data_IF_657210126173
#
_entry.id   IF_657210126173
#
_cell.length_a   1.000
_cell.length_b   1.000
_cell.length_c   1.000
_cell.angle_alpha   90.00
_cell.angle_beta   90.00
_cell.angle_gamma   90.00
#
_symmetry.space_group_name_H-M   'P 1'
#
loop_
_entity.id
_entity.type
_entity.pdbx_description
1 polymer ?
#
# COMPACT_ATOMS: atom_id res chain seq x y z
N UNK A 1 12.49 -27.25 -28.00
CA UNK A 1 11.94 -25.60 -27.87
C UNK A 1 11.06 -25.04 -26.92
N UNK A 2 11.63 -24.06 -26.36
CA UNK A 2 11.48 -23.61 -25.03
C UNK A 2 9.64 -23.61 -24.76
N UNK A 3 9.42 -24.21 -23.73
CA UNK A 3 7.88 -23.88 -23.28
C UNK A 3 8.06 -22.16 -23.08
N UNK A 4 7.83 -21.29 -23.43
CA UNK A 4 7.24 -19.86 -22.47
C UNK A 4 6.52 -20.07 -21.71
N UNK A 5 6.35 -20.21 -20.52
CA UNK A 5 5.83 -20.37 -19.27
C UNK A 5 5.60 -18.69 -18.82
N UNK A 6 4.79 -18.02 -19.33
CA UNK A 6 4.43 -16.68 -18.73
C UNK A 6 4.66 -16.77 -17.07
N UNK A 7 5.79 -16.65 -16.61
CA UNK A 7 5.90 -16.28 -15.20
C UNK A 7 5.02 -14.93 -14.78
N UNK A 8 3.94 -15.72 -13.84
CA UNK A 8 2.76 -14.54 -13.63
C UNK A 8 2.93 -13.87 -12.43
N UNK A 9 3.68 -12.24 -12.93
CA UNK A 9 3.75 -11.35 -12.46
C UNK A 9 3.42 -10.93 -10.89
N UNK A 10 4.84 -11.67 -10.53
CA UNK A 10 5.04 -11.22 -8.50
C UNK A 10 4.85 -9.57 -8.28
N UNK A 11 4.81 -8.32 -9.47
CA UNK A 11 4.83 -7.17 -9.60
C UNK A 11 3.83 -6.73 -10.34
N UNK A 12 3.40 -5.22 -10.04
CA UNK A 12 2.58 -4.62 -11.15
C UNK A 12 4.09 -4.22 -12.11
N UNK A 13 3.43 -4.12 -13.59
CA UNK A 13 4.55 -3.68 -14.78
C UNK A 13 4.48 -2.24 -14.79
N UNK A 14 5.57 -1.65 -15.04
CA UNK A 14 5.64 -0.61 -15.28
C UNK A 14 4.54 0.26 -16.70
N UNK A 15 3.84 1.26 -16.52
CA UNK A 15 3.39 1.56 -17.81
C UNK A 15 2.94 0.39 -19.02
N UNK A 16 2.00 -0.58 -18.39
CA UNK A 16 1.59 -1.06 -18.93
C UNK A 16 0.05 -0.11 -19.60
N UNK A 17 -0.64 -0.50 -20.26
CA UNK A 17 -1.99 -0.13 -20.86
C UNK A 17 -2.85 -0.83 -20.11
N UNK A 18 -4.08 0.13 -19.92
CA UNK A 18 -5.19 -0.51 -19.36
C UNK A 18 -5.78 -1.07 -20.24
N UNK A 19 -5.88 -1.50 -21.47
CA UNK A 19 -6.98 -1.97 -22.46
C UNK A 19 -6.00 -3.37 -22.81
N UNK A 20 -4.90 -3.30 -23.54
CA UNK A 20 -4.36 -4.53 -23.61
C UNK A 20 -3.52 -5.29 -22.88
N UNK A 21 -2.64 -4.82 -22.01
CA UNK A 21 -1.58 -5.03 -21.03
C UNK A 21 -0.37 -4.84 -21.10
N UNK A 22 0.12 -4.69 -22.23
CA UNK A 22 1.21 -4.51 -23.11
C UNK A 22 1.96 -3.51 -22.37
N UNK A 23 3.46 -3.71 -22.28
CA UNK A 23 4.23 -2.84 -21.61
C UNK A 23 4.41 -2.04 -22.62
N UNK A 24 5.64 -0.49 -22.42
CA UNK A 24 6.28 0.48 -23.00
C UNK A 24 5.53 1.19 -23.22
N UNK A 25 4.70 1.56 -23.15
CA UNK A 25 3.35 2.68 -23.48
C UNK A 25 3.63 4.17 -22.91
N UNK A 26 4.14 5.08 -24.00
CA UNK A 26 3.89 6.51 -23.13
C UNK A 26 2.80 7.60 -23.05
N UNK A 27 1.51 6.81 -23.81
CA UNK A 27 0.44 7.71 -23.75
C UNK A 27 0.04 7.36 -22.22
N UNK A 28 0.13 8.62 -21.72
CA UNK A 28 -0.58 8.99 -20.18
C UNK A 28 -1.63 9.86 -20.56
N UNK A 29 -2.77 9.04 -19.36
CA UNK A 29 -4.25 9.15 -19.38
C UNK A 29 -3.97 11.36 -18.81
N UNK A 30 -4.22 12.34 -19.30
CA UNK A 30 -3.95 13.43 -19.18
C UNK A 30 -4.88 13.98 -17.72
N UNK A 31 -6.00 13.37 -17.61
CA UNK A 31 -6.99 13.42 -16.43
C UNK A 31 -6.07 12.94 -15.10
N UNK A 32 -6.50 11.53 -14.82
CA UNK A 32 -5.86 10.64 -13.72
C UNK A 32 -4.44 10.07 -13.67
N UNK A 33 -3.97 10.66 -14.81
CA UNK A 33 -2.45 10.70 -15.15
C UNK A 33 -1.72 9.05 -13.68
N UNK A 34 -2.62 7.87 -13.86
CA UNK A 34 -2.57 6.56 -13.32
C UNK A 34 -2.84 5.58 -14.18
N UNK A 35 -3.19 6.12 -15.73
CA UNK A 35 -3.03 4.49 -17.16
C UNK A 35 -2.68 5.35 -17.80
N UNK A 36 -1.93 4.10 -18.39
CA UNK A 36 -1.28 4.17 -19.69
C UNK A 36 -2.17 3.77 -21.11
N UNK A 37 -1.60 4.04 -22.29
CA UNK A 37 -2.43 3.49 -23.30
C UNK A 37 -1.33 3.12 -24.25
N UNK A 38 -1.09 2.49 -25.33
CA UNK A 38 -0.32 1.95 -26.21
C UNK A 38 -0.74 3.62 -27.69
N UNK A 39 -2.27 3.21 -27.47
CA UNK A 39 -2.77 4.70 -28.73
C UNK A 39 -3.96 5.44 -28.22
N UNK A 40 -4.72 6.44 -28.75
CA UNK A 40 -5.74 6.96 -28.65
C UNK A 40 -6.46 6.15 -28.65
N UNK A 41 -6.99 4.97 -29.75
CA UNK A 41 -7.97 4.27 -29.75
C UNK A 41 -8.23 3.40 -28.66
N UNK A 42 -7.00 2.74 -28.18
CA UNK A 42 -7.07 1.92 -26.53
C UNK A 42 -7.83 2.86 -25.98
N UNK A 43 -7.33 4.26 -25.65
CA UNK A 43 -8.28 5.39 -24.63
C UNK A 43 -9.52 5.39 -24.97
N UNK A 44 -9.93 5.30 -26.30
CA UNK A 44 -10.96 5.36 -26.59
C UNK A 44 -11.92 4.35 -25.89
N UNK A 45 -11.72 3.29 -26.65
CA UNK A 45 -11.67 1.71 -26.10
C UNK A 45 -11.99 1.54 -24.55
N UNK A 46 -11.12 1.72 -23.92
CA UNK A 46 -11.16 2.06 -22.49
C UNK A 46 -11.72 2.91 -21.91
N UNK A 47 -12.53 4.00 -22.11
CA UNK A 47 -13.37 4.77 -22.21
C UNK A 47 -14.10 4.89 -20.73
N UNK A 48 -15.41 3.84 -21.68
CA UNK A 48 -16.68 3.67 -20.63
C UNK A 48 -15.54 2.80 -19.13
N UNK A 49 -15.14 2.06 -19.31
CA UNK A 49 -14.49 1.18 -17.36
C UNK A 49 -13.59 2.20 -17.01
N UNK A 50 -13.09 3.14 -17.62
CA UNK A 50 -12.12 4.06 -16.95
C UNK A 50 -13.44 5.24 -16.39
N UNK A 51 -14.29 5.60 -17.11
CA UNK A 51 -14.68 7.23 -16.76
C UNK A 51 -15.07 7.53 -15.26
N UNK A 52 -15.26 6.66 -14.78
CA UNK A 52 -15.87 6.88 -13.25
C UNK A 52 -14.43 6.88 -12.26
N UNK A 53 -13.66 5.76 -12.18
CA UNK A 53 -12.44 5.87 -11.48
C UNK A 53 -11.46 7.07 -11.83
N UNK A 54 -11.33 7.48 -13.71
CA UNK A 54 -10.66 9.05 -14.13
C UNK A 54 -11.31 10.12 -13.31
N UNK A 55 -12.62 10.28 -13.44
CA UNK A 55 -13.35 10.76 -12.51
C UNK A 55 -12.97 11.31 -11.38
N UNK A 56 -13.20 10.53 -10.42
CA UNK A 56 -12.98 10.11 -9.01
C UNK A 56 -11.64 10.65 -8.54
N UNK A 57 -10.40 10.49 -9.53
CA UNK A 57 -9.11 10.47 -8.98
C UNK A 57 -8.83 11.73 -9.71
N UNK A 58 -9.77 12.16 -10.30
CA UNK A 58 -9.21 13.70 -10.82
C UNK A 58 -9.95 14.74 -10.08
N UNK A 59 -11.01 14.64 -9.29
CA UNK A 59 -12.07 15.42 -8.48
C UNK A 59 -11.48 15.00 -7.66
N UNK A 60 -10.51 14.20 -6.58
CA UNK A 60 -9.88 13.86 -5.39
C UNK A 60 -8.94 14.46 -5.38
N UNK A 61 -7.41 14.88 -6.29
CA UNK A 61 -6.46 15.59 -6.41
C UNK A 61 -6.68 16.89 -6.90
N UNK A 62 -7.86 17.45 -7.06
CA UNK A 62 -7.97 19.06 -7.44
C UNK A 62 -8.72 19.55 -6.13
N UNK A 63 -9.65 18.74 -5.41
CA UNK A 63 -9.87 18.94 -3.90
C UNK A 63 -8.58 18.72 -3.24
N UNK A 64 -7.56 18.36 -2.86
CA UNK A 64 -6.60 18.03 -2.59
C UNK A 64 -5.63 19.13 -2.28
N UNK A 65 -5.52 19.71 -4.06
CA UNK A 65 -4.91 21.15 -4.49
C UNK A 65 -5.51 22.27 -3.91
N UNK A 66 -7.17 22.40 -4.10
CA UNK A 66 -7.88 23.73 -3.55
C UNK A 66 -7.52 23.19 -1.63
N UNK A 67 -7.41 22.15 -0.93
CA UNK A 67 -6.85 22.51 0.13
C UNK A 67 -5.65 22.58 0.76
N UNK A 68 -4.84 21.99 -0.14
CA UNK A 68 -3.23 22.87 -0.04
C UNK A 68 -3.26 24.21 0.00
N UNK A 69 -3.97 25.08 -1.42
CA UNK A 69 -3.80 26.21 -1.64
C UNK A 69 -4.56 27.01 -0.48
N UNK A 70 -5.28 26.96 0.10
CA UNK A 70 -6.38 27.55 1.38
C UNK A 70 -5.35 27.60 2.72
N UNK A 71 -4.64 26.32 2.64
CA UNK A 71 -3.23 26.42 3.67
C UNK A 71 -2.23 27.01 3.31
N UNK A 72 -2.03 27.87 2.42
CA UNK A 72 -0.96 28.56 1.47
C UNK A 72 -1.23 29.87 1.72
N UNK A 73 -2.52 30.43 1.60
CA UNK A 73 -2.73 31.26 1.31
C UNK A 73 -3.14 31.65 2.69
N UNK A 74 -4.04 30.76 4.03
CA UNK A 74 -3.78 31.46 5.27
C UNK A 74 -3.11 32.17 6.21
N UNK A 75 -3.58 33.44 6.56
CA UNK A 75 -2.92 34.20 7.20
C UNK A 75 -1.99 33.69 8.70
N UNK A 76 -1.39 34.26 8.91
CA UNK A 76 -0.60 33.94 10.43
C UNK A 76 -1.82 34.58 11.11
N UNK A 77 -2.16 33.67 12.54
CA UNK A 77 -3.27 33.94 13.39
C UNK A 77 -2.30 33.74 14.70
N UNK A 78 -2.82 34.22 15.85
CA UNK A 78 -2.48 33.76 16.93
C UNK A 78 -2.61 32.18 17.87
N UNK A 79 -3.62 31.98 16.59
CA UNK A 79 -3.43 30.12 17.30
C UNK A 79 -2.91 29.50 15.84
N UNK A 80 -2.36 29.79 14.61
CA UNK A 80 -1.73 29.67 13.81
C UNK A 80 -0.50 30.56 13.27
N UNK A 81 0.50 30.05 13.42
CA UNK A 81 2.07 30.94 12.77
C UNK A 81 1.95 31.00 11.52
N UNK A 82 0.91 30.79 10.68
CA UNK A 82 1.03 30.28 9.08
C UNK A 82 2.15 29.49 8.70
N UNK A 83 2.45 29.48 7.39
CA UNK A 83 2.75 28.06 6.88
C UNK A 83 3.27 26.72 7.32
N UNK A 84 1.82 25.80 7.14
CA UNK A 84 1.64 25.38 8.18
C UNK A 84 2.88 23.65 7.79
N UNK A 85 3.06 23.87 6.27
CA UNK A 85 3.79 23.00 5.95
C UNK A 85 5.67 23.07 6.25
N UNK A 86 5.81 23.80 7.12
CA UNK A 86 7.18 23.84 7.75
C UNK A 86 6.96 24.22 8.86
N UNK A 87 6.12 24.79 9.96
CA UNK A 87 5.99 25.13 11.12
C UNK A 87 5.00 23.76 11.79
N UNK A 88 4.29 23.32 10.77
CA UNK A 88 3.46 22.36 12.06
C UNK A 88 3.52 20.80 11.99
N UNK A 89 4.88 20.49 11.10
CA UNK A 89 5.05 19.08 10.58
C UNK A 89 5.52 18.51 11.51
N UNK A 90 4.42 17.07 11.47
CA UNK A 90 4.82 15.87 12.28
C UNK A 90 3.91 16.07 13.59
N UNK A 91 2.93 17.12 13.48
CA UNK A 91 2.36 17.88 14.48
C UNK A 91 0.64 18.07 13.37
N UNK A 92 0.47 17.98 12.75
CA UNK A 92 -0.73 18.65 11.55
C UNK A 92 -2.15 18.07 12.38
N UNK A 93 -1.92 16.62 12.77
CA UNK A 93 -3.53 16.34 13.25
C UNK A 93 -3.37 17.43 14.30
N UNK A 94 -2.92 18.03 15.18
CA UNK A 94 -3.33 18.78 16.45
C UNK A 94 -3.93 20.04 15.95
N UNK A 95 -3.43 20.49 14.65
CA UNK A 95 -3.76 21.37 14.19
C UNK A 95 -5.00 21.71 13.13
N UNK A 96 -6.39 22.25 13.70
CA UNK A 96 -7.52 21.86 13.14
C UNK A 96 -7.58 22.63 11.61
N UNK A 97 -7.28 23.17 11.48
CA UNK A 97 -6.74 23.79 10.06
C UNK A 97 -6.51 22.86 8.86
N UNK A 98 -5.40 21.87 9.46
CA UNK A 98 -4.88 21.02 8.35
C UNK A 98 -5.54 19.92 8.37
N UNK A 99 -6.34 19.74 9.10
CA UNK A 99 -7.16 17.84 8.99
C UNK A 99 -8.35 17.68 7.66
N UNK A 100 -8.64 19.28 6.97
CA UNK A 100 -9.10 19.34 5.69
C UNK A 100 -8.24 18.43 4.98
N UNK A 101 -6.89 19.48 4.66
CA UNK A 101 -6.06 18.59 3.85
C UNK A 101 -5.52 17.45 4.29
N UNK A 102 -5.55 16.84 5.46
CA UNK A 102 -5.22 15.51 5.57
C UNK A 102 -6.02 14.35 5.14
N UNK A 103 -7.53 14.57 5.44
CA UNK A 103 -8.86 13.87 5.21
C UNK A 103 -8.93 13.89 3.46
N UNK A 104 -8.26 15.47 2.84
CA UNK A 104 -8.56 15.31 1.14
C UNK A 104 -7.26 14.15 0.43
N UNK A 105 -6.29 14.44 1.32
CA UNK A 105 -5.09 13.37 0.95
C UNK A 105 -5.42 11.81 1.15
N UNK A 106 -6.52 11.80 1.89
CA UNK A 106 -6.65 9.88 2.41
C UNK A 106 -7.28 9.70 1.65
N UNK A 107 -8.56 10.72 1.20
CA UNK A 107 -9.38 10.52 0.09
C UNK A 107 -8.83 10.50 -1.32
N UNK A 108 -7.76 10.95 -1.69
CA UNK A 108 -7.30 10.85 -2.84
C UNK A 108 -6.44 9.23 -2.83
N UNK A 109 -5.70 8.74 -1.68
CA UNK A 109 -5.54 7.50 -1.55
C UNK A 109 -6.33 6.52 -2.01
N UNK A 110 -7.93 6.23 -1.71
CA UNK A 110 -8.86 5.90 -1.48
C UNK A 110 -9.56 6.14 -2.72
N UNK A 111 -9.60 7.04 -3.92
CA UNK A 111 -9.46 7.05 -4.97
C UNK A 111 -8.49 6.52 -5.96
N UNK A 112 -7.44 6.74 -5.41
CA UNK A 112 -6.14 5.37 -6.69
C UNK A 112 -6.39 4.23 -6.36
N UNK A 113 -6.81 3.83 -4.96
CA UNK A 113 -7.00 2.29 -4.57
C UNK A 113 -7.57 1.45 -5.65
N UNK A 114 -8.65 2.26 -6.45
CA UNK A 114 -9.78 1.43 -7.84
C UNK A 114 -9.34 1.47 -8.71
N UNK A 115 -7.80 2.03 -9.10
CA UNK A 115 -7.08 2.12 -10.28
C UNK A 115 -5.93 0.86 -10.50
N UNK A 116 -6.02 -0.27 -10.40
CA UNK A 116 -5.01 -1.18 -10.45
C UNK A 116 -3.88 -0.75 -11.45
N UNK A 117 -3.11 -0.34 -11.31
CA UNK A 117 -2.08 0.58 -12.12
C UNK A 117 -0.66 0.28 -11.25
N UNK A 118 0.78 0.37 -11.13
CA UNK A 118 1.72 0.41 -11.00
C UNK A 118 1.57 1.78 -10.21
N UNK A 119 1.53 2.52 -10.84
CA UNK A 119 1.66 4.30 -11.38
C UNK A 119 0.76 4.80 -10.15
N UNK A 120 -0.77 4.12 -10.08
CA UNK A 120 -1.40 4.64 -9.10
C UNK A 120 -0.92 3.52 -7.90
N UNK A 121 -0.45 3.03 -7.60
CA UNK A 121 0.01 2.05 -5.75
C UNK A 121 1.33 3.12 -5.46
N UNK A 122 2.01 3.30 -6.72
CA UNK A 122 3.17 4.14 -6.33
C UNK A 122 2.87 5.73 -5.94
N UNK A 123 1.96 6.50 -6.35
CA UNK A 123 1.28 7.04 -5.72
C UNK A 123 0.47 7.26 -4.57
N UNK A 124 0.35 5.85 -4.25
CA UNK A 124 -0.71 6.23 -3.39
C UNK A 124 0.48 5.63 -1.87
N UNK A 125 1.39 5.25 -2.19
CA UNK A 125 2.67 4.74 -1.62
C UNK A 125 3.06 6.36 -1.14
N UNK A 126 3.65 7.29 -2.18
CA UNK A 126 4.23 8.72 -1.81
C UNK A 126 3.20 9.42 -0.82
N UNK A 127 2.13 9.31 -1.56
CA UNK A 127 1.01 10.13 -0.45
C UNK A 127 0.63 9.19 1.06
N UNK A 128 0.83 8.33 1.18
CA UNK A 128 0.82 7.79 2.74
C UNK A 128 2.27 8.20 3.16
N UNK A 129 3.32 8.13 2.59
CA UNK A 129 4.73 8.60 3.33
C UNK A 129 4.78 10.03 4.01
N UNK A 130 4.24 10.87 2.53
CA UNK A 130 3.78 12.40 3.29
C UNK A 130 3.11 12.32 4.46
N UNK A 131 1.90 11.80 4.38
CA UNK A 131 0.93 12.19 5.25
C UNK A 131 1.37 11.52 6.72
N UNK A 132 2.80 10.11 6.95
CA UNK A 132 3.43 10.14 8.29
C UNK A 132 4.23 11.12 8.29
N UNK A 133 4.67 11.67 7.57
CA UNK A 133 5.61 12.64 7.68
C UNK A 133 5.02 13.74 8.40
N UNK A 134 3.98 14.24 7.95
CA UNK A 134 3.05 14.94 8.00
C UNK A 134 2.67 15.34 9.78
N UNK A 135 2.18 13.54 10.22
CA UNK A 135 1.59 13.88 10.86
C UNK A 135 2.05 12.28 11.86
N UNK A 136 3.05 12.27 12.44
CA UNK A 136 3.79 11.08 13.33
C UNK A 136 2.93 10.20 13.91
N UNK A 137 2.18 10.59 14.67
CA UNK A 137 0.84 10.10 15.01
C UNK A 137 0.15 8.87 14.74
N UNK A 138 -0.05 9.11 13.03
CA UNK A 138 -0.93 8.20 12.18
C UNK A 138 -2.53 8.42 12.52
N UNK A 139 -3.01 9.48 13.56
CA UNK A 139 -4.75 9.41 13.34
C UNK A 139 -5.80 9.32 12.44
N UNK A 140 -4.84 9.07 10.98
CA UNK A 140 -6.05 9.07 10.01
C UNK A 140 -5.68 7.77 9.51
N UNK A 141 -4.70 6.77 10.41
CA UNK A 141 -4.65 5.44 9.89
C UNK A 141 -4.44 5.14 8.65
N UNK A 142 -3.40 5.99 8.32
CA UNK A 142 -2.68 5.12 6.53
C UNK A 142 -1.56 4.81 6.76
N UNK A 143 -1.04 4.39 7.83
CA UNK A 143 0.63 3.63 8.04
C UNK A 143 0.26 2.13 7.37
N UNK A 144 -0.43 1.51 7.27
CA UNK A 144 -0.68 0.24 6.64
C UNK A 144 -0.92 0.08 5.50
N UNK A 145 -1.22 1.38 4.53
CA UNK A 145 -1.20 1.70 3.27
C UNK A 145 0.53 1.24 2.55
N UNK A 146 1.39 1.45 3.63
CA UNK A 146 2.80 1.53 3.12
C UNK A 146 3.16 0.42 2.62
N UNK A 147 3.31 -0.60 3.62
CA UNK A 147 3.50 -1.95 3.47
C UNK A 147 2.96 -2.60 2.38
N UNK A 148 1.55 -2.53 2.38
CA UNK A 148 0.66 -2.99 1.65
C UNK A 148 0.90 -2.59 -0.09
N UNK A 149 1.14 -1.51 -0.37
CA UNK A 149 1.84 -0.76 -1.56
C UNK A 149 3.40 -1.02 -2.35
N UNK A 150 4.16 -1.43 -1.26
CA UNK A 150 5.73 -1.59 -1.35
C UNK A 150 5.56 -3.11 -0.98
N UNK A 151 4.74 -3.99 -0.93
CA UNK A 151 4.26 -5.63 -1.81
C UNK A 151 3.87 -5.83 -3.36
N UNK A 152 3.30 -4.51 -3.50
CA UNK A 152 2.44 -4.28 -4.73
C UNK A 152 3.61 -4.39 -5.89
N UNK A 153 4.42 -3.43 -5.22
CA UNK A 153 5.61 -2.56 -6.00
C UNK A 153 6.73 -3.86 -6.15
N UNK A 154 6.88 -4.90 -5.13
CA UNK A 154 8.37 -5.56 -5.39
C UNK A 154 9.38 -5.34 -4.96
N UNK A 155 8.92 -4.01 -3.38
CA UNK A 155 9.88 -3.13 -3.02
C UNK A 155 9.71 -3.93 -1.39
N UNK A 156 10.58 -5.28 -1.24
CA UNK A 156 10.14 -6.24 -0.16
C UNK A 156 11.30 -5.93 0.82
N UNK A 157 12.48 -5.62 0.64
CA UNK A 157 13.09 -5.03 1.65
C UNK A 157 12.74 -3.86 2.54
N UNK A 158 12.77 -2.74 1.38
CA UNK A 158 11.97 -1.53 1.94
C UNK A 158 10.34 -1.62 2.62
N UNK A 159 9.70 -2.73 2.21
CA UNK A 159 8.56 -3.13 3.42
C UNK A 159 8.84 -3.55 5.10
N UNK A 160 10.50 -4.67 4.89
CA UNK A 160 10.35 -4.82 6.21
C UNK A 160 11.22 -4.01 7.48
N UNK A 161 11.99 -2.84 6.50
CA UNK A 161 12.85 -2.00 6.83
C UNK A 161 11.47 -1.42 7.38
N UNK A 162 10.57 -0.76 6.68
CA UNK A 162 9.67 0.01 7.25
C UNK A 162 8.28 -0.94 8.44
N UNK A 163 7.99 -2.22 8.27
CA UNK A 163 7.92 -2.41 9.31
C UNK A 163 8.18 -2.47 10.47
N UNK A 164 9.93 -3.03 10.13
CA UNK A 164 10.59 -3.20 11.16
C UNK A 164 11.09 -1.68 12.06
N UNK A 165 11.04 -0.74 11.60
CA UNK A 165 11.19 1.01 11.92
C UNK A 165 9.61 1.22 12.72
N UNK A 166 9.11 0.84 12.15
CA UNK A 166 7.34 1.20 13.21
C UNK A 166 6.81 0.34 14.04
N UNK A 167 7.87 -1.14 14.36
CA UNK A 167 7.93 -1.74 15.63
C UNK A 167 9.00 -1.67 16.55
N UNK A 168 9.85 -0.75 16.13
CA UNK A 168 10.98 -0.70 17.29
C UNK A 168 10.59 1.01 17.65
N UNK A 169 10.85 1.42 19.30
CA UNK A 169 11.00 2.61 20.04
C UNK A 169 11.36 3.19 19.40
N UNK A 170 11.05 4.85 18.85
CA UNK A 170 11.74 6.17 18.77
C UNK A 170 13.64 6.18 18.83
N UNK A 171 13.72 5.33 19.94
CA UNK A 171 15.14 5.63 20.88
C UNK A 171 16.20 4.94 19.92
N UNK A 172 16.04 4.07 18.91
CA UNK A 172 16.94 3.05 18.46
C UNK A 172 16.62 3.07 16.97
N UNK A 173 16.49 4.70 16.25
CA UNK A 173 16.67 4.43 14.39
C UNK A 173 18.10 4.39 14.24
N UNK A 174 18.27 3.66 13.13
CA UNK A 174 19.75 3.72 12.40
C UNK A 174 19.17 4.55 11.20
N UNK A 175 19.71 5.67 10.85
CA UNK A 175 19.96 6.10 9.64
C UNK A 175 19.98 5.62 8.34
N UNK A 176 19.23 5.74 7.77
CA UNK A 176 19.02 4.93 6.44
C UNK A 176 19.62 5.40 5.44
N UNK A 177 20.81 3.89 4.69
CA UNK A 177 21.97 3.93 3.84
C UNK A 177 21.56 4.32 2.92
N UNK A 178 21.95 5.40 1.98
CA UNK A 178 21.90 5.93 0.52
C UNK A 178 23.02 4.85 0.03
N UNK A 179 22.40 4.13 -1.40
CA UNK A 179 23.56 3.09 -2.44
C UNK A 179 22.36 2.51 -3.07
N UNK A 180 22.33 1.73 -4.27
CA UNK A 180 21.80 1.18 -5.03
C UNK A 180 21.43 -0.52 -4.26
N UNK A 181 20.84 -1.31 -3.67
CA UNK A 181 20.33 -1.66 -3.14
C UNK A 181 19.56 -3.24 -3.63
N UNK A 182 21.04 -4.24 -3.77
CA UNK A 182 20.41 -5.83 -3.92
C UNK A 182 19.35 -6.08 -3.35
N UNK A 183 18.20 -7.20 -4.08
CA UNK A 183 17.08 -7.27 -4.39
C UNK A 183 16.73 -7.48 -2.68
N UNK A 184 17.54 -7.56 -1.89
CA UNK A 184 16.96 -7.54 0.01
C UNK A 184 18.58 -8.21 0.51
N UNK A 185 18.98 -7.14 1.37
CA UNK A 185 20.18 -7.77 2.38
C UNK A 185 20.04 -8.74 3.20
N UNK A 186 18.68 -9.23 3.14
CA UNK A 186 18.60 -10.26 4.13
C UNK A 186 18.74 -11.22 3.56
N UNK A 187 18.41 -11.35 1.90
CA UNK A 187 18.97 -12.33 1.06
C UNK A 187 20.36 -13.09 0.42
N UNK A 188 21.03 -12.06 0.37
CA UNK A 188 22.25 -11.40 0.68
C UNK A 188 23.48 -12.38 1.37
N UNK A 189 22.38 -12.12 2.63
CA UNK A 189 23.48 -12.43 4.01
C UNK A 189 23.13 -13.76 4.39
N UNK A 190 22.13 -14.26 3.63
CA UNK A 190 21.49 -15.51 4.22
C UNK A 190 21.79 -16.18 2.28
N UNK A 191 23.09 -16.26 1.64
CA UNK A 191 23.11 -16.95 0.65
C UNK A 191 23.37 -18.23 0.27
N UNK A 192 24.13 -18.57 2.00
CA UNK A 192 24.19 -20.36 2.19
C UNK A 192 22.59 -21.04 2.34
N UNK A 193 22.14 -20.45 2.96
CA UNK A 193 20.62 -21.28 2.99
C UNK A 193 19.99 -21.45 1.45
N UNK A 194 20.09 -20.87 0.70
CA UNK A 194 19.75 -20.61 -0.98
C UNK A 194 20.28 -21.79 -1.40
N UNK A 195 22.09 -21.47 -1.52
CA UNK A 195 22.86 -22.60 -1.72
C UNK A 195 22.54 -23.70 -1.59
N UNK A 196 22.51 -24.35 -0.45
CA UNK A 196 22.31 -25.77 -0.08
C UNK A 196 21.44 -26.89 -0.69
N UNK A 197 21.85 -27.52 -1.18
CA UNK A 197 21.12 -28.81 -1.88
C UNK A 197 20.01 -29.57 -1.14
N UNK A 198 19.69 -29.39 0.25
CA UNK A 198 18.48 -29.62 1.06
C UNK A 198 18.13 -28.46 1.82
N UNK A 199 16.93 -28.31 1.41
CA UNK A 199 16.20 -27.28 2.44
C UNK A 199 15.17 -27.61 3.58
N UNK A 200 15.15 -28.72 3.62
CA UNK A 200 13.63 -29.64 4.32
C UNK A 200 14.03 -28.90 5.32
N UNK A 201 14.84 -28.85 6.48
CA UNK A 201 14.91 -28.32 7.53
C UNK A 201 14.93 -26.44 7.57
N UNK A 202 15.10 -26.08 6.41
CA UNK A 202 15.13 -24.42 6.46
C UNK A 202 13.40 -24.66 6.43
N UNK A 203 12.67 -25.10 5.61
CA UNK A 203 11.29 -25.08 4.92
C UNK A 203 10.65 -25.18 6.27
N UNK A 204 11.11 -26.56 7.22
CA UNK A 204 10.13 -26.81 8.60
C UNK A 204 10.55 -25.72 9.47
N UNK A 205 11.23 -25.22 9.68
CA UNK A 205 11.61 -24.03 10.32
C UNK A 205 10.65 -22.88 9.71
N UNK A 206 10.64 -22.40 8.76
CA UNK A 206 10.17 -21.55 7.73
C UNK A 206 8.18 -21.53 8.40
N UNK A 207 7.72 -23.11 8.28
CA UNK A 207 6.18 -23.59 8.53
C UNK A 207 5.81 -23.78 9.76
N UNK A 208 6.77 -23.95 11.01
CA UNK A 208 6.46 -23.12 12.54
C UNK A 208 6.50 -21.59 12.56
N UNK A 209 7.50 -21.22 11.86
CA UNK A 209 7.30 -19.26 12.00
C UNK A 209 5.94 -18.98 11.82
N UNK A 210 5.82 -19.63 10.79
CA UNK A 210 4.43 -19.33 9.94
C UNK A 210 3.08 -19.48 10.52
N UNK A 211 2.77 -20.46 11.01
CA UNK A 211 2.19 -20.76 11.75
C UNK A 211 2.19 -20.29 13.59
N UNK A 212 3.38 -19.50 14.22
CA UNK A 212 3.37 -18.91 15.17
C UNK A 212 2.61 -17.77 15.04
N UNK A 213 3.07 -17.11 13.86
CA UNK A 213 2.40 -15.57 13.07
C UNK A 213 1.24 -16.20 13.39
N UNK A 214 0.70 -17.24 12.34
CA UNK A 214 -0.80 -17.22 12.53
C UNK A 214 -1.91 -16.91 13.51
N UNK A 215 -1.47 -18.08 14.85
CA UNK A 215 -2.04 -17.72 15.88
C UNK A 215 -1.73 -16.73 16.65
N UNK A 216 -0.48 -16.00 16.53
CA UNK A 216 -0.71 -14.21 17.24
C UNK A 216 -1.72 -13.88 16.74
N UNK A 217 -1.62 -13.93 15.63
CA UNK A 217 -2.70 -12.70 14.28
C UNK A 217 -4.14 -12.87 14.64
N UNK A 218 -4.34 -14.27 14.83
CA UNK A 218 -5.71 -14.50 15.43
C UNK A 218 -6.26 -14.29 16.92
N UNK A 219 -5.35 -14.19 17.47
CA UNK A 219 -5.32 -14.11 19.35
C UNK A 219 -5.31 -12.25 19.61
N UNK A 220 -4.99 -11.96 18.13
CA UNK A 220 -4.96 -10.26 18.76
C UNK A 220 -5.96 -9.72 17.99
N UNK A 221 -6.90 -10.43 16.79
CA UNK A 221 -7.99 -10.30 16.42
C UNK A 221 -8.92 -11.44 15.46
N UNK A 222 -9.75 -12.25 16.32
CA UNK A 222 -10.48 -13.28 15.28
C UNK A 222 -10.78 -13.18 14.50
N UNK A 223 -11.17 -12.27 13.90
CA UNK A 223 -11.67 -12.13 12.48
C UNK A 223 -11.11 -11.54 11.48
N UNK A 224 -9.59 -11.57 11.53
CA UNK A 224 -8.46 -11.25 10.59
C UNK A 224 -8.19 -12.06 9.56
N UNK A 225 -8.02 -13.52 9.61
CA UNK A 225 -7.95 -14.51 9.00
C UNK A 225 -9.67 -14.94 8.14
N UNK A 226 -10.65 -14.86 8.58
CA UNK A 226 -12.04 -15.09 8.09
C UNK A 226 -12.40 -13.83 7.02
N UNK A 227 -11.87 -12.83 7.52
CA UNK A 227 -12.01 -11.78 6.53
C UNK A 227 -11.12 -11.66 5.08
N UNK A 228 -10.03 -11.65 5.86
CA UNK A 228 -9.15 -12.10 4.45
C UNK A 228 -9.12 -13.46 3.94
N UNK A 229 -10.02 -14.42 3.46
CA UNK A 229 -10.36 -15.51 3.17
C UNK A 229 -11.69 -14.86 2.39
N UNK A 230 -12.32 -13.92 3.14
CA UNK A 230 -13.95 -14.07 2.07
C UNK A 230 -14.10 -12.39 2.37
N UNK A 231 -13.22 -11.76 0.85
CA UNK A 231 -12.84 -10.51 1.15
C UNK A 231 -13.94 -9.84 0.52
N UNK A 232 -14.35 -10.08 -0.55
CA UNK A 232 -15.73 -9.62 -1.05
C UNK A 232 -16.84 -9.11 0.11
N UNK A 233 -17.07 -9.72 1.00
CA UNK A 233 -18.01 -9.30 1.83
C UNK A 233 -17.47 -8.08 2.73
N UNK A 234 -16.20 -7.87 3.11
CA UNK A 234 -15.50 -6.86 3.90
C UNK A 234 -14.82 -5.33 3.28
N UNK A 235 -14.53 -6.26 2.02
CA UNK A 235 -13.37 -5.04 1.20
C UNK A 235 -14.57 -3.26 1.24
N UNK A 236 -15.89 -3.60 0.98
CA UNK A 236 -16.90 -2.01 0.35
C UNK A 236 -17.08 -1.59 1.67
N UNK A 237 -16.97 -2.28 3.01
CA UNK A 237 -17.33 -1.53 3.84
C UNK A 237 -16.47 -0.62 5.00
N UNK A 238 -16.67 0.75 4.69
CA UNK A 238 -15.89 1.70 5.39
C UNK A 238 -16.18 2.03 6.61
N UNK A 239 -15.70 1.74 8.24
CA UNK A 239 -16.68 1.98 9.38
C UNK A 239 -15.94 3.20 9.39
N UNK A 240 -16.75 4.01 10.20
CA UNK A 240 -16.85 5.69 10.62
C UNK A 240 -15.86 5.38 11.78
N UNK A 241 -15.89 4.01 12.34
CA UNK A 241 -14.90 4.45 13.35
C UNK A 241 -14.75 2.67 13.49
N UNK A 242 -13.25 2.63 13.87
CA UNK A 242 -12.77 1.25 14.24
C UNK A 242 -12.41 1.04 16.14
N UNK A 243 -12.37 -0.21 16.47
CA UNK A 243 -11.64 0.04 18.05
C UNK A 243 -10.68 -1.40 17.39
N UNK A 244 -9.44 -1.36 18.43
CA UNK A 244 -8.69 -2.39 18.37
C UNK A 244 -9.60 -4.00 18.82
N UNK A 245 -8.85 -4.94 18.05
CA UNK A 245 -9.55 -6.47 18.06
C UNK A 245 -11.32 -6.52 17.03
N UNK A 246 -11.86 -5.75 16.68
CA UNK A 246 -12.72 -5.49 16.09
C UNK A 246 -12.70 -5.73 14.66
N UNK A 247 -13.65 -6.69 13.99
CA UNK A 247 -13.80 -6.30 12.61
C UNK A 247 -14.03 -5.39 11.77
N UNK A 248 -14.29 -4.06 12.52
CA UNK A 248 -14.10 -2.96 11.79
C UNK A 248 -12.90 -2.44 11.59
N UNK A 249 -11.77 -2.77 12.23
CA UNK A 249 -10.29 -3.01 12.35
C UNK A 249 -9.90 -3.65 10.98
N UNK A 250 -9.90 -4.62 11.04
CA UNK A 250 -10.06 -6.12 10.09
C UNK A 250 -10.47 -4.86 8.81
N UNK A 251 -11.36 -4.61 7.89
CA UNK A 251 -12.49 -4.20 7.28
C UNK A 251 -11.50 -2.47 6.94
N UNK A 252 -10.70 -1.96 8.17
CA UNK A 252 -10.31 -0.83 7.96
C UNK A 252 -8.77 -0.65 6.82
N UNK A 253 -8.58 -2.24 7.38
CA UNK A 253 -6.78 -2.55 7.51
C UNK A 253 -6.84 -3.54 6.14
N UNK A 254 -7.86 -4.30 5.54
CA UNK A 254 -8.38 -5.07 4.60
C UNK A 254 -7.88 -4.67 2.85
N UNK A 255 -8.55 -3.49 2.69
CA UNK A 255 -8.53 -2.87 1.28
C UNK A 255 -6.87 -2.36 1.23
N UNK A 256 -6.10 -1.90 1.94
CA UNK A 256 -4.65 -1.64 1.98
C UNK A 256 -3.76 -3.34 1.70
N UNK A 257 -4.37 -4.15 2.24
CA UNK A 257 -2.98 -5.31 2.67
C UNK A 257 -3.58 -6.67 1.65
N UNK A 258 -5.04 -6.86 0.84
CA UNK A 258 -5.45 -7.67 0.24
C UNK A 258 -5.07 -7.82 -1.06
N UNK A 259 -4.46 -6.34 -1.87
CA UNK A 259 -4.30 -6.61 -3.02
C UNK A 259 -3.16 -7.08 -3.04
N UNK A 260 -1.79 -7.21 -1.76
CA UNK A 260 -0.87 -7.63 -1.90
C UNK A 260 -0.62 -9.57 -1.82
N UNK A 261 -1.91 -9.26 -0.93
CA UNK A 261 -2.22 -11.25 -0.51
C UNK A 261 -2.63 -11.67 -2.03
N UNK A 262 -3.35 -11.38 -2.65
CA UNK A 262 -3.97 -11.65 -4.15
C UNK A 262 -3.22 -11.87 -4.91
N UNK A 263 -1.98 -10.88 -5.06
CA UNK A 263 -1.20 -10.88 -6.05
C UNK A 263 -0.14 -11.69 -5.76
N UNK A 264 0.28 -12.30 -5.13
CA UNK A 264 1.14 -13.13 -4.26
C UNK A 264 0.96 -14.62 -4.62
N UNK A 265 1.30 -15.50 -5.63
CA UNK A 265 0.85 -16.95 -5.69
C UNK A 265 1.11 -17.91 -4.55
N UNK A 266 -0.14 -18.16 -3.95
CA UNK A 266 -0.09 -19.24 -2.96
C UNK A 266 -0.37 -18.70 -1.77
N UNK A 267 -0.40 -17.28 -1.45
CA UNK A 267 -0.43 -16.80 -0.26
C UNK A 267 -1.57 -17.17 0.35
N UNK A 268 -2.52 -16.56 -0.22
CA UNK A 268 -3.84 -17.13 0.36
C UNK A 268 -4.49 -18.16 0.57
N UNK A 269 -3.97 -19.27 -0.50
CA UNK A 269 -3.95 -21.08 -0.54
C UNK A 269 -3.02 -21.52 0.94
N UNK A 270 -2.00 -20.42 1.18
CA UNK A 270 -1.44 -21.31 2.51
C UNK A 270 -2.53 -20.68 3.74
N UNK A 271 -3.05 -19.63 3.88
CA UNK A 271 -3.92 -19.20 5.18
C UNK A 271 -5.15 -20.03 5.42
N UNK A 272 -5.82 -20.39 4.33
CA UNK A 272 -6.33 -21.88 3.76
C UNK A 272 -5.99 -22.98 4.18
N UNK A 273 -4.75 -23.94 3.75
CA UNK A 273 -4.41 -24.98 4.24
C UNK A 273 -3.75 -25.16 5.57
N UNK A 274 -3.51 -23.67 6.34
CA UNK A 274 -3.41 -23.78 7.74
C UNK A 274 -4.67 -24.00 8.38
N UNK A 275 -5.89 -22.96 7.62
CA UNK A 275 -6.93 -23.03 8.75
C UNK A 275 -8.02 -24.60 8.68
N UNK A 276 -7.55 -25.57 7.39
CA UNK A 276 -8.03 -26.80 7.31
C UNK A 276 -7.31 -27.60 7.70
N UNK A 277 -5.84 -27.45 8.38
CA UNK A 277 -5.15 -28.13 9.19
C UNK A 277 -4.15 -29.29 8.09
N UNK A 278 -3.76 -28.53 6.60
CA UNK A 278 -3.29 -29.14 5.54
C UNK A 278 -1.96 -29.00 5.44
N UNK A 279 -1.53 -27.73 6.52
CA UNK A 279 0.00 -27.04 6.60
C UNK A 279 0.93 -27.57 7.87
#
# INVERSE_FOLDING_TARGET
METTGTHALLQLTEKTCGLCKTQGNTLRCSRCQVVYYCSREHQAEHLNAHKKSCSQVRKSRDALAAEEQKLRDMPADVLFAGDAFNTCVGHFWGVIETRPYMRARSALIHALMVVESRESVQMQMEHARDMLRLCRGDNVGIRVAVPGALLQLGRDQECYDFVKCSAVDSATRPTPAKGPRLRSSIIAKNADILLRGDHTSAIGLLQDQVKKLYKALHSSNKYFWEALLEPEKHLHELPAYYSPGTLSEVQSMLKYIYPAWAMTPGAVELIENITLGEF
#
